data_IF_760961320180
#
_entry.id   IF_760961320180
#
_cell.length_a   1.000
_cell.length_b   1.000
_cell.length_c   1.000
_cell.angle_alpha   90.00
_cell.angle_beta   90.00
_cell.angle_gamma   90.00
#
_symmetry.space_group_name_H-M   'P 1'
#
loop_
_entity.id
_entity.type
_entity.pdbx_description
1 polymer ?
2 polymer ?
3 water ?
#
loop_
_entity_poly.entity_id
_entity_poly.type
_entity_poly.pdbx_seq_one_letter_code
_entity_poly.pdbx_strand_id
1 'polydeoxyribonucleotide' '(DG)(DT)(DG)(DA)(DT)(DC)(DG)(DC)' ?
#
# COMPACT_ATOMS: atom_id res chain seq x y z
N UNK C 1 9.29 9.88 -0.45
CA UNK C 1 8.10 10.36 -1.22
C UNK C 1 6.92 10.52 -0.26
N UNK C 2 5.86 9.76 -0.51
CA UNK C 2 4.69 9.81 0.33
C UNK C 2 4.86 8.59 1.22
N UNK C 3 4.59 8.75 2.50
CA UNK C 3 4.73 7.67 3.47
C UNK C 3 3.35 7.16 3.88
N UNK C 4 3.19 5.84 3.96
CA UNK C 4 1.89 5.30 4.35
C UNK C 4 2.01 4.77 5.77
N UNK C 5 1.24 5.33 6.69
CA UNK C 5 1.30 4.86 8.07
C UNK C 5 0.25 3.77 8.15
N UNK C 6 0.63 2.59 8.63
CA UNK C 6 -0.33 1.47 8.74
C UNK C 6 0.01 0.53 9.90
N UNK C 7 -1.01 -0.13 10.46
CA UNK C 7 -0.76 -1.05 11.57
C UNK C 7 -0.64 -2.50 11.12
N UNK C 8 0.44 -3.18 11.51
CA UNK C 8 0.58 -4.60 11.20
C UNK C 8 1.08 -5.32 12.44
N UNK C 9 0.22 -6.19 12.97
CA UNK C 9 0.48 -6.97 14.17
C UNK C 9 0.68 -6.00 15.33
N UNK C 10 -0.25 -5.06 15.46
CA UNK C 10 -0.15 -4.07 16.52
C UNK C 10 0.75 -2.91 16.11
N UNK C 11 1.91 -3.24 15.51
CA UNK C 11 2.90 -2.26 15.04
C UNK C 11 2.27 -1.20 14.14
N UNK C 12 2.33 0.06 14.57
CA UNK C 12 1.79 1.18 13.79
C UNK C 12 2.94 1.75 12.94
N UNK C 13 3.40 0.95 11.97
CA UNK C 13 4.51 1.31 11.09
C UNK C 13 4.20 2.23 9.89
N UNK C 14 5.13 2.29 8.95
CA UNK C 14 5.00 3.15 7.79
C UNK C 14 5.91 2.63 6.68
N UNK C 15 5.71 3.12 5.47
CA UNK C 15 6.51 2.71 4.32
C UNK C 15 6.43 3.83 3.27
N UNK C 16 7.50 4.00 2.51
CA UNK C 16 7.56 4.99 1.46
C UNK C 16 6.80 4.41 0.27
N UNK C 17 6.02 5.23 -0.43
CA UNK C 17 5.29 4.73 -1.58
C UNK C 17 6.23 4.11 -2.63
N UNK C 18 7.52 4.45 -2.60
CA UNK C 18 8.45 3.89 -3.57
C UNK C 18 8.89 2.45 -3.23
N UNK C 19 8.53 1.99 -2.04
CA UNK C 19 8.86 0.64 -1.58
C UNK C 19 7.69 -0.34 -1.80
N UNK C 20 6.53 0.21 -2.14
CA UNK C 20 5.36 -0.58 -2.37
C UNK C 20 5.45 -1.27 -3.74
N UNK C 21 5.39 -2.60 -3.69
CA UNK C 21 5.48 -3.48 -4.87
C UNK C 21 4.17 -3.77 -5.56
N UNK C 22 3.14 -4.05 -4.77
CA UNK C 22 1.84 -4.43 -5.33
C UNK C 22 0.70 -3.79 -4.55
N UNK C 23 -0.36 -3.36 -5.24
CA UNK C 23 -1.54 -2.73 -4.60
C UNK C 23 -2.85 -3.36 -5.17
N UNK C 24 -3.86 -3.52 -4.32
CA UNK C 24 -5.16 -4.09 -4.72
C UNK C 24 -6.26 -3.75 -3.72
N UNK C 25 -7.50 -3.67 -4.17
CA UNK C 25 -8.60 -3.37 -3.26
C UNK C 25 -9.40 -4.63 -2.89
N UNK C 26 -9.91 -4.65 -1.67
CA UNK C 26 -10.71 -5.74 -1.15
C UNK C 26 -11.78 -4.95 -0.42
N UNK C 27 -12.72 -4.39 -1.18
CA UNK C 27 -13.79 -3.62 -0.57
C UNK C 27 -13.36 -2.20 -0.36
N UNK C 28 -13.30 -1.78 0.89
CA UNK C 28 -12.87 -0.43 1.15
C UNK C 28 -11.46 -0.50 1.70
N UNK C 29 -10.89 -1.69 1.68
CA UNK C 29 -9.54 -1.90 2.17
C UNK C 29 -8.51 -1.86 1.04
N UNK C 30 -7.48 -1.02 1.18
CA UNK C 30 -6.41 -0.96 0.17
C UNK C 30 -5.23 -1.73 0.79
N UNK C 31 -4.88 -2.83 0.11
CA UNK C 31 -3.85 -3.77 0.51
C UNK C 31 -2.65 -3.67 -0.40
N UNK C 32 -1.49 -4.01 0.13
CA UNK C 32 -0.28 -3.90 -0.68
C UNK C 32 0.84 -4.69 -0.06
N UNK C 33 1.88 -4.92 -0.85
CA UNK C 33 3.10 -5.61 -0.44
C UNK C 33 4.19 -4.59 -0.66
N UNK C 34 5.22 -4.60 0.16
CA UNK C 34 6.30 -3.64 -0.01
C UNK C 34 7.67 -4.24 0.29
N UNK C 35 8.69 -3.70 -0.36
CA UNK C 35 10.03 -4.17 -0.12
C UNK C 35 10.51 -3.69 1.26
N UNK C 36 10.53 -4.63 2.20
CA UNK C 36 10.96 -4.40 3.57
C UNK C 36 12.41 -4.83 3.65
N UNK C 37 13.30 -3.85 3.81
CA UNK C 37 14.77 -4.06 3.87
C UNK C 37 15.24 -5.38 3.27
N UNK C 38 14.82 -5.61 2.03
CA UNK C 38 15.17 -6.83 1.33
C UNK C 38 14.33 -7.94 1.92
N UNK C 39 13.02 -7.81 1.76
CA UNK C 39 12.06 -8.78 2.28
C UNK C 39 10.71 -8.25 1.82
N UNK C 40 9.67 -9.09 1.85
CA UNK C 40 8.37 -8.61 1.44
C UNK C 40 7.47 -8.61 2.63
N UNK C 41 7.00 -7.42 2.95
CA UNK C 41 6.09 -7.24 4.07
C UNK C 41 4.77 -6.93 3.44
N UNK C 42 3.74 -6.87 4.26
CA UNK C 42 2.40 -6.63 3.77
C UNK C 42 1.81 -5.51 4.56
N UNK C 43 0.76 -4.89 4.04
CA UNK C 43 0.11 -3.81 4.75
C UNK C 43 -1.25 -3.49 4.16
N UNK C 44 -2.06 -2.78 4.92
CA UNK C 44 -3.40 -2.42 4.48
C UNK C 44 -3.92 -1.20 5.24
N UNK C 45 -4.65 -0.36 4.52
CA UNK C 45 -5.22 0.85 5.10
C UNK C 45 -6.64 0.97 4.53
N UNK C 46 -7.48 1.75 5.20
CA UNK C 46 -8.83 1.97 4.74
C UNK C 46 -8.63 2.92 3.57
N UNK C 47 -9.47 2.81 2.55
CA UNK C 47 -9.38 3.66 1.37
C UNK C 47 -9.47 5.14 1.75
N UNK C 48 -10.13 5.44 2.86
CA UNK C 48 -10.29 6.82 3.29
C UNK C 48 -8.98 7.38 3.79
N UNK C 49 -8.28 6.59 4.59
CA UNK C 49 -6.99 6.99 5.17
C UNK C 49 -5.79 6.79 4.22
N UNK C 50 -6.09 6.58 2.95
CA UNK C 50 -5.06 6.37 1.94
C UNK C 50 -4.69 7.69 1.30
N UNK C 51 -3.39 7.99 1.24
CA UNK C 51 -2.96 9.24 0.61
C UNK C 51 -3.23 9.09 -0.91
N UNK C 52 -3.46 10.18 -1.64
CA UNK C 52 -3.75 10.07 -3.06
C UNK C 52 -2.70 9.31 -3.85
N UNK C 53 -1.46 9.36 -3.41
CA UNK C 53 -0.41 8.64 -4.11
C UNK C 53 -0.66 7.13 -4.07
N UNK C 54 -1.24 6.62 -2.98
CA UNK C 54 -1.53 5.17 -2.88
C UNK C 54 -2.73 4.81 -3.78
N UNK C 55 -3.69 5.72 -3.89
CA UNK C 55 -4.83 5.49 -4.74
C UNK C 55 -4.46 5.63 -6.23
N UNK C 56 -3.36 6.31 -6.54
CA UNK C 56 -2.94 6.47 -7.93
C UNK C 56 -2.28 5.17 -8.34
N UNK C 57 -1.53 4.59 -7.40
CA UNK C 57 -0.83 3.31 -7.58
C UNK C 57 -1.86 2.23 -7.91
N UNK C 58 -2.95 2.22 -7.13
CA UNK C 58 -4.07 1.31 -7.29
C UNK C 58 -4.74 1.54 -8.65
N UNK C 59 -4.92 2.81 -8.99
CA UNK C 59 -5.53 3.18 -10.27
C UNK C 59 -4.72 2.62 -11.41
N UNK C 60 -3.40 2.64 -11.28
CA UNK C 60 -2.52 2.12 -12.31
C UNK C 60 -2.65 0.60 -12.43
N UNK C 61 -2.82 -0.06 -11.28
CA UNK C 61 -2.93 -1.50 -11.21
C UNK C 61 -4.22 -1.94 -11.82
N UNK C 62 -5.28 -1.24 -11.50
CA UNK C 62 -6.56 -1.61 -12.04
C UNK C 62 -6.63 -1.47 -13.54
N UNK C 63 -5.93 -0.49 -14.13
CA UNK C 63 -6.00 -0.29 -15.59
C UNK C 63 -4.94 -1.06 -16.39
N UNK C 64 -4.17 -1.84 -15.66
CA UNK C 64 -3.12 -2.64 -16.23
C UNK C 64 -3.57 -3.94 -16.88
N UNK C 65 -2.87 -4.27 -17.96
CA UNK C 65 -3.06 -5.48 -18.74
C UNK C 65 -1.73 -6.17 -18.55
N UNK C 66 -1.72 -7.31 -17.87
CA UNK C 66 -0.46 -8.03 -17.64
C UNK C 66 -0.74 -9.53 -17.46
#
# INVERSE_FOLDING_TARGET
MVKVKFKYKGEEKEVDTSKIKKVWRVGKMVSFTYDDNGKTGRGAVSEKDAPKELLDMLARAEREKK
#
